data_IF_182010074648
#
_entry.id   IF_182010074648
#
_cell.length_a   1.000
_cell.length_b   1.000
_cell.length_c   1.000
_cell.angle_alpha   90.00
_cell.angle_beta   90.00
_cell.angle_gamma   90.00
#
_symmetry.space_group_name_H-M   'P 1'
#
loop_
_entity.id
_entity.type
_entity.pdbx_description
1 polymer ?
#
# COMPACT_ATOMS: atom_id res chain seq x y z
N UNK A 1 -18.28 11.46 1.58
CA UNK A 1 -17.53 10.60 0.95
C UNK A 1 -17.63 9.37 1.71
N UNK A 2 -17.46 7.70 1.16
CA UNK A 2 -18.06 6.47 1.55
C UNK A 2 -16.85 5.72 2.62
N UNK A 3 -16.90 5.75 3.89
CA UNK A 3 -16.11 5.88 4.69
C UNK A 3 -15.13 4.62 4.78
N UNK A 4 -14.37 4.33 3.16
CA UNK A 4 -12.84 3.28 3.14
C UNK A 4 -13.43 2.80 1.99
N UNK A 5 -12.70 3.06 0.60
CA UNK A 5 -12.85 2.02 -0.75
C UNK A 5 -11.44 0.92 0.24
N UNK A 6 -12.10 -0.72 -0.28
CA UNK A 6 -11.03 -0.86 0.30
C UNK A 6 -10.92 -1.70 -1.00
N UNK A 7 -9.26 -1.59 -1.61
CA UNK A 7 -8.82 -2.08 -2.95
C UNK A 7 -8.35 -3.43 -2.36
N UNK A 8 -8.47 -4.58 -3.28
CA UNK A 8 -7.80 -5.91 -3.25
C UNK A 8 -6.98 -5.68 -4.58
N UNK A 9 -5.67 -6.63 -4.05
CA UNK A 9 -4.87 -7.08 -4.83
C UNK A 9 -5.13 -7.26 -5.98
N UNK A 10 -6.74 -7.97 -6.37
CA UNK A 10 -7.37 -8.73 -6.97
C UNK A 10 -7.63 -7.43 -7.89
N UNK A 11 -8.49 -7.26 -7.74
CA UNK A 11 -9.45 -5.85 -7.75
C UNK A 11 -8.04 -4.89 -8.97
N UNK A 12 -7.37 -4.63 -8.42
CA UNK A 12 -6.33 -4.00 -8.96
C UNK A 12 -5.76 -4.43 -10.15
N UNK A 13 -5.34 -5.71 -10.35
CA UNK A 13 -4.51 -6.70 -11.30
C UNK A 13 -5.45 -6.59 -12.46
N UNK A 14 -6.66 -6.69 -12.09
CA UNK A 14 -7.94 -6.97 -13.25
C UNK A 14 -8.36 -5.40 -13.76
N UNK A 15 -8.09 -4.37 -13.25
CA UNK A 15 -8.58 -3.60 -13.74
C UNK A 15 -7.29 -3.11 -15.02
N UNK A 16 -5.84 -3.52 -13.93
CA UNK A 16 -4.95 -3.25 -14.98
C UNK A 16 -4.66 -4.32 -16.23
N UNK A 17 -5.07 -5.55 -15.65
CA UNK A 17 -5.16 -6.48 -17.09
C UNK A 17 -6.64 -6.07 -18.29
N UNK A 18 -7.48 -5.21 -17.56
CA UNK A 18 -8.32 -4.75 -18.73
C UNK A 18 -7.43 -3.71 -19.19
N UNK A 19 -6.79 -2.09 -18.71
CA UNK A 19 -6.23 -1.37 -19.39
C UNK A 19 -5.02 -2.01 -20.14
N UNK A 20 -4.40 -3.12 -19.75
CA UNK A 20 -3.29 -3.81 -20.88
C UNK A 20 -3.60 -4.26 -22.27
N UNK A 21 -5.37 -5.11 -22.32
CA UNK A 21 -5.82 -5.36 -23.18
C UNK A 21 -6.02 -4.31 -24.62
N UNK A 22 -6.00 -2.96 -24.20
CA UNK A 22 -6.78 -2.00 -24.88
C UNK A 22 -5.06 -1.33 -25.26
N UNK A 23 -3.80 -1.55 -24.36
CA UNK A 23 -2.84 -1.09 -24.36
C UNK A 23 -1.88 -1.68 -24.03
N UNK A 24 -0.97 -2.63 -24.68
CA UNK A 24 0.06 -3.49 -23.92
C UNK A 24 1.14 -2.92 -23.31
N UNK A 25 1.55 -1.64 -24.11
CA UNK A 25 2.25 -0.40 -22.71
C UNK A 25 2.21 -0.60 -21.49
N UNK A 26 0.94 -1.18 -21.07
CA UNK A 26 0.92 -0.67 -19.76
C UNK A 26 0.92 -1.92 -19.04
N UNK A 27 0.76 -3.22 -19.73
CA UNK A 27 1.47 -4.30 -18.50
C UNK A 27 2.90 -3.89 -17.98
N UNK A 28 3.96 -3.57 -19.15
CA UNK A 28 4.73 -3.24 -18.18
C UNK A 28 5.64 -1.93 -18.10
N UNK A 29 4.42 -1.15 -17.77
CA UNK A 29 4.71 0.75 -17.32
C UNK A 29 3.22 0.42 -16.45
N UNK A 30 3.76 0.61 -15.43
CA UNK A 30 2.57 0.64 -13.95
C UNK A 30 2.25 2.44 -13.74
N UNK A 31 3.22 3.06 -14.25
CA UNK A 31 3.15 4.99 -14.06
C UNK A 31 2.04 4.63 -15.66
N UNK A 32 2.01 4.41 -16.71
CA UNK A 32 1.37 4.45 -17.46
C UNK A 32 -0.26 3.76 -17.14
N UNK A 33 -0.43 2.70 -16.33
CA UNK A 33 -1.65 2.00 -16.01
C UNK A 33 -2.31 3.55 -15.08
N UNK A 34 -1.95 3.86 -14.02
CA UNK A 34 -2.11 4.49 -13.40
C UNK A 34 -2.34 6.04 -14.09
N UNK A 35 -2.00 6.60 -14.86
CA UNK A 35 -1.96 7.79 -15.64
C UNK A 35 -3.53 7.37 -16.43
N UNK A 36 -3.79 5.92 -16.82
CA UNK A 36 -5.35 6.15 -17.47
C UNK A 36 -6.22 5.74 -16.52
N UNK A 37 -5.81 5.34 -15.31
CA UNK A 37 -7.02 5.30 -14.21
C UNK A 37 -7.04 6.79 -13.77
N UNK A 38 -6.55 7.98 -14.30
CA UNK A 38 -6.42 9.31 -13.86
C UNK A 38 -7.32 10.06 -14.84
N UNK A 39 -7.15 9.89 -16.49
CA UNK A 39 -7.71 10.14 -17.54
C UNK A 39 -9.23 9.46 -17.30
N UNK A 40 -9.60 8.10 -16.99
CA UNK A 40 -10.77 7.64 -16.79
C UNK A 40 -11.50 8.80 -16.12
N UNK A 41 -10.89 8.57 -14.68
CA UNK A 41 -11.50 9.72 -13.74
C UNK A 41 -11.96 11.25 -14.57
N UNK A 42 -11.07 11.73 -15.32
CA UNK A 42 -11.30 12.93 -15.79
C UNK A 42 -12.48 13.03 -17.29
N UNK A 43 -11.99 11.76 -17.82
CA UNK A 43 -13.37 11.69 -18.74
C UNK A 43 -14.70 11.19 -18.23
N UNK A 44 -14.73 10.53 -17.29
CA UNK A 44 -15.97 10.10 -16.50
C UNK A 44 -16.60 11.67 -15.86
N UNK A 45 -15.59 12.58 -15.27
CA UNK A 45 -15.98 13.64 -14.50
C UNK A 45 -16.69 15.39 -15.55
N UNK A 46 -16.13 14.87 -17.13
CA UNK A 46 -16.56 15.73 -18.33
C UNK A 46 -18.18 15.57 -18.41
N UNK A 47 -18.73 14.64 -17.54
CA UNK A 47 -20.11 13.70 -17.94
C UNK A 47 -20.98 14.89 -16.46
N UNK A 48 -19.82 15.34 -15.41
CA UNK A 48 -20.73 16.02 -14.38
C UNK A 48 -21.77 16.79 -14.41
N UNK A 49 -22.69 16.62 -13.69
CA UNK A 49 -24.09 17.84 -13.72
C UNK A 49 -24.11 18.24 -13.31
N UNK A 50 -23.36 19.98 -13.16
CA UNK A 50 -23.06 20.80 -12.68
C UNK A 50 -22.43 22.44 -13.59
N UNK A 51 -22.14 23.33 -13.38
CA UNK A 51 -21.32 23.99 -13.91
C UNK A 51 -19.96 24.40 -13.77
N UNK A 52 -18.82 24.56 -14.61
CA UNK A 52 -17.76 24.31 -14.35
C UNK A 52 -17.17 23.86 -13.27
N UNK A 53 -16.99 24.93 -12.64
CA UNK A 53 -16.99 25.58 -11.38
C UNK A 53 -17.17 24.24 -10.41
N UNK A 54 -18.14 23.80 -10.09
CA UNK A 54 -18.29 22.34 -9.39
C UNK A 54 -18.07 21.35 -10.34
N UNK A 55 -17.82 20.80 -11.27
CA UNK A 55 -17.05 19.97 -11.57
C UNK A 55 -15.53 20.05 -11.24
N UNK A 56 -14.47 21.46 -11.45
CA UNK A 56 -13.18 21.63 -10.90
C UNK A 56 -13.29 21.07 -9.14
N UNK A 57 -14.58 21.70 -8.76
CA UNK A 57 -14.52 21.33 -6.88
C UNK A 57 -14.45 20.33 -6.81
N UNK A 58 -14.54 19.79 -7.50
CA UNK A 58 -15.45 17.99 -7.53
C UNK A 58 -14.15 17.01 -8.36
N UNK A 59 -13.31 17.79 -9.01
CA UNK A 59 -12.35 16.75 -9.20
C UNK A 59 -10.96 17.04 -8.16
N UNK A 60 -10.51 18.27 -7.77
CA UNK A 60 -9.96 18.53 -6.69
C UNK A 60 -10.52 17.63 -5.55
N UNK A 61 -11.47 17.42 -4.32
CA UNK A 61 -11.94 16.57 -4.05
C UNK A 61 -11.81 15.24 -4.41
N UNK A 62 -11.82 14.44 -5.90
CA UNK A 62 -11.03 12.81 -5.74
C UNK A 62 -10.03 13.38 -6.17
N UNK A 63 -8.72 14.68 -6.45
CA UNK A 63 -7.49 14.48 -6.06
C UNK A 63 -7.01 14.53 -4.63
N UNK A 64 -7.47 14.96 -3.90
CA UNK A 64 -7.74 15.06 -2.07
C UNK A 64 -7.84 13.97 -1.47
N UNK A 65 -9.07 12.72 -1.97
CA UNK A 65 -9.38 11.29 -1.45
C UNK A 65 -8.45 10.64 -2.07
N UNK A 66 -7.51 10.61 -3.43
CA UNK A 66 -6.61 9.64 -3.86
C UNK A 66 -5.14 9.45 -3.51
N UNK A 67 -4.75 11.24 -2.72
CA UNK A 67 -3.85 11.16 -1.77
C UNK A 67 -3.82 10.43 -0.62
N UNK A 68 -5.63 10.73 0.09
CA UNK A 68 -5.35 9.93 1.71
C UNK A 68 -5.71 8.80 1.00
N UNK A 69 -6.14 8.06 0.52
CA UNK A 69 -5.99 6.42 -0.14
C UNK A 69 -4.49 6.53 0.09
N UNK A 70 -3.79 7.02 -0.76
CA UNK A 70 -2.37 6.68 -0.80
C UNK A 70 -1.66 6.50 0.74
N UNK A 71 -2.11 7.61 1.71
CA UNK A 71 -1.23 8.24 2.87
C UNK A 71 -1.88 7.06 3.51
N UNK A 72 -3.00 6.36 3.93
CA UNK A 72 -3.16 5.28 4.46
C UNK A 72 -2.65 4.03 3.76
N UNK A 73 -2.44 3.76 2.93
CA UNK A 73 -1.56 2.52 2.24
C UNK A 73 -0.54 2.25 2.92
N UNK A 74 0.39 3.85 2.94
CA UNK A 74 1.73 3.98 3.24
C UNK A 74 2.30 3.67 4.64
N UNK A 75 0.88 3.99 5.41
CA UNK A 75 1.11 4.42 7.03
C UNK A 75 1.17 3.07 7.59
N UNK A 76 -0.27 2.35 6.76
CA UNK A 76 -0.47 0.76 7.33
C UNK A 76 0.85 -0.50 7.26
N UNK A 77 1.87 0.01 6.44
CA UNK A 77 2.75 -0.70 5.85
C UNK A 77 3.79 -0.30 7.22
N UNK A 78 4.25 0.69 7.83
CA UNK A 78 4.44 1.22 9.10
C UNK A 78 3.95 0.61 9.99
N UNK A 79 2.94 0.17 10.55
CA UNK A 79 2.51 -0.04 11.58
C UNK A 79 2.85 -1.80 12.44
N UNK A 80 2.79 -2.74 10.53
CA UNK A 80 2.98 -3.86 10.64
C UNK A 80 4.40 -4.33 11.10
N UNK A 81 5.28 -3.05 10.95
CA UNK A 81 6.82 -3.57 11.29
C UNK A 81 6.92 -3.33 13.10
N UNK A 82 6.00 -2.80 13.38
CA UNK A 82 6.25 -2.60 14.83
C UNK A 82 5.77 -3.31 15.87
N UNK A 83 5.20 -4.48 15.38
CA UNK A 83 4.25 -5.72 15.96
C UNK A 83 5.35 -6.40 16.07
N UNK A 84 6.73 -6.67 16.07
CA UNK A 84 6.97 -8.36 16.19
C UNK A 84 7.34 -8.18 17.69
N UNK A 85 6.58 -9.11 18.32
CA UNK A 85 6.66 -9.94 19.82
C UNK A 85 8.19 -9.84 19.94
N UNK A 86 8.80 -9.09 20.93
CA UNK A 86 10.21 -9.84 21.75
C UNK A 86 9.51 -10.59 22.33
N UNK A 87 9.73 -12.29 22.12
CA UNK A 87 9.70 -13.23 23.22
C UNK A 87 10.47 -12.80 24.24
N UNK A 88 9.38 -12.93 24.95
CA UNK A 88 9.89 -13.38 26.17
C UNK A 88 9.90 -14.52 26.69
N UNK A 89 11.05 -15.04 26.17
CA UNK A 89 11.36 -16.56 26.79
C UNK A 89 11.60 -16.41 28.20
N UNK A 90 10.92 -17.05 28.84
CA UNK A 90 11.14 -17.87 30.13
C UNK A 90 12.52 -18.09 30.50
N UNK A 91 12.88 -17.43 32.05
CA UNK A 91 14.09 -17.48 32.31
C UNK A 91 14.45 -19.03 32.47
N UNK A 92 15.60 -19.79 32.10
CA UNK A 92 16.26 -20.78 32.88
C UNK A 92 17.00 -19.93 33.88
N UNK A 93 16.65 -20.58 35.31
CA UNK A 93 17.67 -20.88 36.44
C UNK A 93 19.31 -21.35 35.93
N UNK A 94 20.12 -20.62 35.73
CA UNK A 94 21.33 -21.07 35.04
C UNK A 94 22.59 -19.77 35.21
N UNK A 95 23.56 -19.97 36.15
CA UNK A 95 24.49 -19.31 36.28
C UNK A 95 25.22 -19.03 34.94
N UNK A 96 25.20 -18.04 34.34
CA UNK A 96 26.37 -17.29 33.22
C UNK A 96 27.51 -17.20 34.31
N UNK A 97 28.72 -17.90 33.64
CA UNK A 97 30.09 -17.18 34.10
C UNK A 97 30.66 -16.53 32.99
N UNK A 98 30.73 -15.26 33.34
CA UNK A 98 31.65 -14.08 32.38
C UNK A 98 32.59 -14.91 31.26
N UNK A 99 32.09 -15.29 29.96
CA UNK A 99 33.54 -16.07 29.11
C UNK A 99 33.66 -14.63 28.54
N UNK A 100 34.92 -13.67 28.10
CA UNK A 100 34.95 -13.08 27.32
C UNK A 100 35.55 -13.17 25.76
N UNK A 101 34.64 -13.94 25.11
CA UNK A 101 35.29 -14.28 23.84
C UNK A 101 33.67 -13.60 22.75
N UNK A 102 34.15 -13.15 21.66
CA UNK A 102 32.95 -12.38 20.96
C UNK A 102 32.79 -13.18 20.14
N UNK A 103 32.95 -13.94 19.63
CA UNK A 103 32.74 -15.13 18.45
C UNK A 103 32.52 -16.45 18.75
N UNK A 104 31.01 -16.40 18.39
CA UNK A 104 30.70 -18.13 18.02
C UNK A 104 29.63 -18.45 19.32
N UNK A 105 28.49 -18.53 19.20
CA UNK A 105 27.31 -18.88 19.86
C UNK A 105 26.70 -19.88 19.22
N UNK A 106 27.71 -21.47 19.51
CA UNK A 106 27.22 -22.86 19.08
C UNK A 106 26.22 -23.49 19.84
N UNK A 107 24.88 -23.22 19.30
CA UNK A 107 24.04 -23.95 19.80
C UNK A 107 24.90 -25.63 19.25
N UNK A 108 24.43 -26.31 20.48
CA UNK A 108 24.85 -27.89 20.36
C UNK A 108 23.01 -28.42 21.32
N UNK A 109 22.13 -28.88 20.65
CA UNK A 109 20.77 -29.57 20.91
C UNK A 109 21.23 -30.86 21.65
N UNK A 110 20.78 -31.73 22.31
CA UNK A 110 20.91 -32.92 23.06
C UNK A 110 19.45 -33.68 22.27
#
# INVERSE_FOLDING_TARGET
MSEGIQLSDELVADVFRIIASHDPAAEQNMMLGIQYLSAITGYLAAGFPGSDQERDEFLDQLAAFSKHVCDQQAGSDKDKQASQPAAAEAAPDGRSVETSDPAMGIWTPE
#
